data_IF_378523110393
#
_entry.id   IF_378523110393
#
_cell.length_a   1.000
_cell.length_b   1.000
_cell.length_c   1.000
_cell.angle_alpha   90.00
_cell.angle_beta   90.00
_cell.angle_gamma   90.00
#
_symmetry.space_group_name_H-M   'P 1'
#
loop_
_entity.id
_entity.type
_entity.pdbx_description
1 polymer ?
#
# COMPACT_ATOMS: atom_id res chain seq x y z
N UNK A 1 1.12 -25.79 -9.67
CA UNK A 1 1.73 -24.10 -8.68
C UNK A 1 0.86 -23.66 -8.65
N UNK A 2 0.40 -23.07 -8.10
CA UNK A 2 -0.41 -21.48 -7.81
C UNK A 2 0.05 -20.25 -9.16
N UNK A 3 -0.85 -20.54 -9.40
CA UNK A 3 -0.75 -19.27 -11.11
C UNK A 3 -0.05 -18.05 -10.26
N UNK A 4 1.16 -17.51 -11.02
CA UNK A 4 1.72 -16.51 -11.19
C UNK A 4 1.00 -15.17 -10.82
N UNK A 5 0.73 -14.80 -9.37
CA UNK A 5 -0.19 -13.74 -9.16
C UNK A 5 0.75 -11.80 -9.75
N UNK A 6 0.11 -11.06 -10.72
CA UNK A 6 0.08 -10.06 -11.24
C UNK A 6 -0.10 -9.05 -10.28
N UNK A 7 1.17 -8.30 -9.56
CA UNK A 7 0.94 -6.81 -8.77
C UNK A 7 0.44 -6.11 -10.13
N UNK A 8 -0.46 -5.06 -9.70
CA UNK A 8 -0.62 -3.54 -10.38
C UNK A 8 -0.61 -2.86 -9.68
N UNK A 9 0.29 -1.53 -9.82
CA UNK A 9 -0.41 -0.25 -9.23
C UNK A 9 -0.48 0.92 -10.06
N UNK A 10 -1.69 1.97 -9.34
CA UNK A 10 -2.14 2.88 -10.68
C UNK A 10 -2.22 4.30 -9.97
N UNK A 11 -1.02 4.83 -10.19
CA UNK A 11 -0.40 5.84 -9.20
C UNK A 11 -1.62 7.40 -9.91
N UNK A 12 -1.83 8.12 -8.86
CA UNK A 12 -3.03 9.45 -8.92
C UNK A 12 -1.92 10.70 -9.93
N UNK A 13 -0.80 10.42 -9.64
CA UNK A 13 0.54 11.56 -10.26
C UNK A 13 1.94 10.83 -9.64
N UNK A 14 2.87 10.24 -10.92
CA UNK A 14 4.12 9.75 -10.41
C UNK A 14 5.09 10.87 -11.52
N UNK A 15 5.77 11.23 -10.78
CA UNK A 15 7.00 12.32 -11.31
C UNK A 15 8.80 11.24 -11.46
N UNK A 16 9.08 11.38 -12.36
CA UNK A 16 10.08 10.50 -12.87
C UNK A 16 11.12 11.63 -13.28
N UNK A 17 12.09 11.31 -12.60
CA UNK A 17 13.32 12.33 -13.01
C UNK A 17 14.51 10.81 -13.39
N UNK A 18 15.64 11.74 -13.95
CA UNK A 18 16.89 10.88 -13.97
C UNK A 18 17.70 9.76 -12.81
N UNK A 19 17.39 10.75 -11.55
CA UNK A 19 17.58 9.72 -10.62
C UNK A 19 17.00 9.63 -9.09
N UNK A 20 15.30 10.27 -9.61
CA UNK A 20 14.44 10.30 -8.31
C UNK A 20 13.33 9.91 -8.88
N UNK A 21 12.17 8.94 -8.55
CA UNK A 21 10.96 9.17 -8.57
C UNK A 21 9.90 8.98 -7.47
N UNK A 22 8.95 10.37 -7.59
CA UNK A 22 7.93 10.55 -6.47
C UNK A 22 6.74 10.61 -6.75
N UNK A 23 6.11 9.79 -6.16
CA UNK A 23 4.42 9.56 -6.05
C UNK A 23 3.86 10.25 -4.98
N UNK A 24 2.89 10.87 -6.12
CA UNK A 24 1.57 12.00 -5.27
C UNK A 24 0.12 11.16 -5.23
N UNK A 25 -0.33 10.98 -4.18
CA UNK A 25 -1.73 10.84 -3.77
C UNK A 25 -2.59 11.49 -3.17
N UNK A 26 -3.51 11.86 -3.72
CA UNK A 26 -4.67 12.86 -3.00
C UNK A 26 -5.44 12.41 -2.54
N UNK A 27 -5.76 13.28 -1.12
CA UNK A 27 -7.09 12.56 -0.14
C UNK A 27 -7.89 13.13 0.18
N UNK A 28 -8.86 12.86 0.44
CA UNK A 28 -10.09 13.99 0.63
C UNK A 28 -10.79 14.37 2.23
N UNK A 29 -10.06 12.84 3.07
CA UNK A 29 -10.34 13.23 4.49
C UNK A 29 -9.45 14.49 4.61
N UNK A 30 -10.24 15.01 5.97
CA UNK A 30 -9.51 16.31 6.67
C UNK A 30 -8.53 16.28 7.76
N UNK A 31 -8.15 15.29 8.13
CA UNK A 31 -7.06 15.01 9.17
C UNK A 31 -5.71 13.79 8.42
N UNK A 32 -4.80 14.01 8.31
CA UNK A 32 -4.26 13.39 7.88
C UNK A 32 -3.50 12.04 9.27
N UNK A 33 -4.09 10.80 9.22
CA UNK A 33 -3.15 10.01 9.64
C UNK A 33 -1.88 10.54 10.20
N UNK A 34 -0.81 9.71 11.80
CA UNK A 34 0.32 9.90 11.84
C UNK A 34 1.36 8.90 10.69
N UNK A 35 2.39 9.97 10.22
CA UNK A 35 3.31 9.22 9.31
C UNK A 35 3.24 7.81 9.51
N UNK A 36 3.74 7.51 10.47
CA UNK A 36 4.02 5.84 11.02
C UNK A 36 2.92 5.23 10.41
N UNK A 37 1.24 5.53 10.49
CA UNK A 37 0.53 4.87 10.19
C UNK A 37 0.22 4.71 8.57
N UNK A 38 0.59 5.77 7.87
CA UNK A 38 0.45 6.31 6.27
C UNK A 38 1.71 5.14 5.75
N UNK A 39 2.86 4.80 6.64
CA UNK A 39 4.16 4.52 6.38
C UNK A 39 3.85 2.96 5.95
N UNK A 40 3.14 2.65 7.53
CA UNK A 40 2.39 1.03 7.21
C UNK A 40 1.67 0.21 6.21
N UNK A 41 0.61 1.50 6.01
CA UNK A 41 -0.07 1.12 5.19
C UNK A 41 -0.05 0.17 3.67
N UNK A 42 -0.61 -0.48 3.16
CA UNK A 42 -0.50 -1.29 2.20
C UNK A 42 -0.63 -0.66 1.11
N UNK A 43 -1.11 0.77 0.66
CA UNK A 43 -1.14 1.76 -0.65
C UNK A 43 0.32 2.25 -0.53
N UNK A 44 0.93 2.57 0.64
CA UNK A 44 2.56 3.27 0.26
C UNK A 44 3.16 2.41 0.53
N UNK A 45 3.22 0.65 0.77
CA UNK A 45 4.07 -0.08 0.33
C UNK A 45 3.95 -0.89 -0.62
N UNK A 46 2.67 -1.16 -1.32
CA UNK A 46 2.53 -1.90 -2.81
C UNK A 46 3.05 -0.80 -3.82
N UNK A 47 2.71 0.97 -3.65
CA UNK A 47 3.17 1.78 -4.84
C UNK A 47 4.28 1.62 -4.48
N UNK A 48 4.99 2.26 -3.44
CA UNK A 48 6.66 1.92 -3.37
C UNK A 48 7.33 0.93 -3.74
N UNK A 49 6.59 -0.27 -3.53
CA UNK A 49 7.33 -1.32 -4.11
C UNK A 49 7.43 -1.46 -5.25
N UNK A 50 6.32 -1.67 -6.18
CA UNK A 50 5.87 -2.07 -7.56
C UNK A 50 6.68 -0.74 -8.26
N UNK A 51 6.64 0.28 -7.82
CA UNK A 51 7.58 1.05 -8.62
C UNK A 51 9.27 0.84 -8.36
N UNK A 52 9.76 0.30 -7.38
CA UNK A 52 10.94 -0.17 -7.03
C UNK A 52 11.28 -1.91 -8.23
N UNK A 53 10.43 -2.16 -7.91
CA UNK A 53 10.32 -3.15 -8.70
C UNK A 53 9.92 -2.99 -10.56
N UNK A 54 9.95 -2.18 -11.04
CA UNK A 54 9.38 -1.59 -12.22
C UNK A 54 10.62 -0.71 -12.63
N UNK A 55 11.22 -0.40 -11.74
CA UNK A 55 12.25 1.27 -12.29
C UNK A 55 13.59 0.54 -12.28
N UNK A 56 14.62 1.21 -12.91
CA UNK A 56 16.06 1.14 -12.40
C UNK A 56 16.58 2.11 -10.91
N UNK A 57 15.65 2.27 -10.57
CA UNK A 57 15.97 3.60 -9.38
C UNK A 57 16.16 2.50 -8.06
N UNK A 58 16.80 2.72 -7.12
CA UNK A 58 17.32 2.23 -6.12
C UNK A 58 16.02 2.51 -4.89
N UNK A 59 15.52 1.93 -4.30
CA UNK A 59 14.15 2.89 -3.13
C UNK A 59 14.78 3.10 -2.21
N UNK A 60 16.27 3.59 -1.85
CA UNK A 60 15.96 4.91 -1.73
C UNK A 60 16.02 6.06 -2.35
N UNK A 61 15.85 6.43 -3.88
CA UNK A 61 15.61 7.19 -4.43
C UNK A 61 14.33 7.35 -4.76
N UNK A 62 13.57 6.62 -4.01
CA UNK A 62 12.13 6.78 -4.48
C UNK A 62 11.36 7.30 -2.72
N UNK A 63 10.30 8.02 -3.11
CA UNK A 63 8.97 8.33 -2.16
C UNK A 63 7.84 8.92 -2.46
N UNK A 64 6.90 9.02 -1.37
CA UNK A 64 5.46 9.06 -1.51
C UNK A 64 4.96 10.42 -0.72
N UNK A 65 4.67 11.04 -1.40
CA UNK A 65 3.79 12.24 -0.69
C UNK A 65 2.19 11.94 -0.67
N UNK A 66 1.47 12.18 0.38
CA UNK A 66 -0.16 12.25 0.32
C UNK A 66 -0.03 13.73 0.48
N UNK A 67 -1.31 14.20 -0.49
CA UNK A 67 -1.50 15.35 -0.31
C UNK A 67 -3.09 15.45 0.13
N UNK A 68 -3.07 16.13 1.24
CA UNK A 68 -4.90 15.97 1.90
C UNK A 68 -5.28 17.33 1.95
N UNK A 69 -6.07 17.62 0.63
CA UNK A 69 -7.07 18.34 -0.42
C UNK A 69 -7.48 19.75 0.14
N UNK A 70 -8.04 18.83 1.57
CA UNK A 70 -9.34 19.49 2.23
C UNK A 70 -8.53 20.71 3.10
N UNK A 71 -7.40 20.47 3.47
CA UNK A 71 -6.32 21.30 4.24
C UNK A 71 -5.43 21.81 3.43
N UNK A 72 -4.99 21.23 2.75
CA UNK A 72 -3.45 21.88 1.91
C UNK A 72 -2.72 20.37 2.30
N UNK A 73 -2.82 19.76 3.64
CA UNK A 73 -1.65 19.72 4.01
C UNK A 73 -0.35 18.50 3.38
N UNK A 74 0.42 18.64 3.32
CA UNK A 74 1.31 17.09 3.04
C UNK A 74 2.30 16.14 3.77
N UNK A 75 2.22 15.13 3.43
CA UNK A 75 3.04 13.85 4.19
C UNK A 75 3.84 13.35 3.27
N UNK A 76 4.86 13.35 3.47
CA UNK A 76 6.45 12.85 2.65
C UNK A 76 6.73 11.36 3.44
N UNK A 77 6.84 10.48 2.80
CA UNK A 77 7.21 9.10 3.40
C UNK A 77 8.58 8.81 2.32
N UNK A 78 9.31 8.64 2.84
CA UNK A 78 10.69 8.08 2.68
C UNK A 78 10.53 6.71 2.43
N UNK A 79 11.46 6.13 1.36
CA UNK A 79 11.28 4.61 1.14
C UNK A 79 12.89 4.21 1.37
N UNK A 80 13.54 2.96 1.93
CA UNK A 80 14.31 2.68 2.09
C UNK A 80 14.64 0.61 1.79
N UNK A 81 15.91 0.34 1.44
CA UNK A 81 16.30 -1.21 1.50
C UNK A 81 15.40 -1.56 2.15
N UNK A 82 15.51 -1.35 3.58
CA UNK A 82 15.33 -2.22 4.21
C UNK A 82 13.18 -2.14 4.43
N UNK A 83 12.78 -1.48 4.11
CA UNK A 83 11.33 -1.47 4.16
C UNK A 83 11.30 -2.21 2.35
N UNK A 84 11.80 -2.30 1.55
CA UNK A 84 11.68 -2.86 0.29
C UNK A 84 11.61 -4.62 0.55
N UNK A 85 12.78 -4.88 1.09
CA UNK A 85 12.81 -6.33 1.43
C UNK A 85 11.63 -6.46 2.30
N UNK A 86 11.73 -5.79 3.57
CA UNK A 86 10.11 -6.59 4.41
C UNK A 86 9.07 -6.54 4.01
N UNK A 87 8.84 -5.45 3.07
CA UNK A 87 7.44 -5.69 1.93
C UNK A 87 7.48 -6.81 1.27
N UNK A 88 8.17 -6.90 0.54
CA UNK A 88 9.11 -8.50 -0.33
C UNK A 88 8.47 -9.75 0.58
N UNK A 89 9.13 -9.71 1.89
CA UNK A 89 8.56 -11.10 2.21
C UNK A 89 7.03 -11.17 3.38
N UNK A 90 6.47 -10.06 3.72
CA UNK A 90 5.07 -9.51 4.33
C UNK A 90 4.15 -9.98 2.96
N UNK A 91 4.79 -9.54 1.90
CA UNK A 91 3.71 -9.48 0.17
C UNK A 91 3.29 -11.11 0.22
N UNK A 92 4.91 -11.70 0.03
CA UNK A 92 4.99 -13.44 -0.28
C UNK A 92 4.30 -14.04 0.50
N UNK A 93 3.97 -13.82 2.01
CA UNK A 93 3.80 -14.41 2.98
C UNK A 93 2.26 -14.09 2.95
N UNK A 94 1.47 -13.06 2.50
CA UNK A 94 0.25 -13.40 2.29
C UNK A 94 -0.12 -13.78 1.41
N UNK A 95 0.57 -13.54 0.08
CA UNK A 95 0.16 -13.64 -1.54
C UNK A 95 -0.25 -15.71 -1.20
N UNK A 96 1.17 -16.13 -0.44
CA UNK A 96 1.10 -18.06 -0.34
C UNK A 96 -0.53 -18.24 0.36
N UNK A 97 -0.78 -17.34 1.78
CA UNK A 97 -1.85 -17.39 2.55
C UNK A 97 -3.09 -17.44 1.33
N UNK A 98 -3.55 -16.18 0.60
CA UNK A 98 -4.65 -15.84 -0.19
C UNK A 98 -4.64 -16.92 -1.04
N UNK A 99 -3.66 -17.88 -1.56
CA UNK A 99 -3.58 -18.46 -2.46
C UNK A 99 -4.12 -19.79 -1.76
N UNK A 100 -3.59 -20.41 -0.87
CA UNK A 100 -4.32 -21.40 -0.23
C UNK A 100 -5.93 -21.25 0.29
N UNK A 101 -5.96 -20.26 0.93
CA UNK A 101 -7.58 -19.19 0.96
C UNK A 101 -8.46 -18.47 0.61
N UNK A 102 -8.61 -18.33 -0.73
CA UNK A 102 -9.10 -16.76 -1.20
C UNK A 102 -9.54 -16.19 -0.66
N UNK A 103 -10.88 -16.98 0.39
CA UNK A 103 -11.63 -16.21 1.57
C UNK A 103 -11.35 -16.17 2.99
N UNK A 104 -10.33 -15.53 3.45
CA UNK A 104 -9.88 -15.80 5.29
C UNK A 104 -10.79 -14.82 5.66
N UNK A 105 -11.96 -15.53 6.86
CA UNK A 105 -12.15 -14.96 7.54
C UNK A 105 -11.77 -14.01 8.88
N UNK A 106 -12.20 -13.07 9.08
CA UNK A 106 -11.58 -12.42 10.25
C UNK A 106 -11.54 -13.86 11.62
N UNK A 107 -10.80 -13.84 12.91
CA UNK A 107 -10.81 -14.82 13.84
C UNK A 107 -12.60 -14.41 14.50
N UNK A 108 -12.57 -13.11 14.38
CA UNK A 108 -13.71 -12.79 15.25
C UNK A 108 -14.71 -11.44 14.87
N UNK A 109 -15.43 -11.19 15.11
CA UNK A 109 -15.95 -9.89 14.65
C UNK A 109 -15.55 -8.79 15.45
N UNK A 110 -15.59 -7.65 14.38
CA UNK A 110 -14.19 -6.28 15.07
C UNK A 110 -15.22 -5.03 14.38
N UNK A 111 -14.84 -4.14 14.61
CA UNK A 111 -15.87 -2.71 14.49
C UNK A 111 -15.51 -2.40 12.99
N UNK A 112 -14.76 -3.38 12.60
CA UNK A 112 -14.60 -3.07 10.39
C UNK A 112 -15.79 -3.83 10.25
N UNK A 113 -16.38 -4.70 10.82
CA UNK A 113 -17.24 -5.74 10.44
C UNK A 113 -18.47 -4.94 10.36
N UNK A 114 -18.81 -4.36 11.47
CA UNK A 114 -20.17 -3.21 11.42
C UNK A 114 -20.30 -2.18 10.23
N UNK A 115 -19.15 -1.96 9.48
CA UNK A 115 -19.19 -1.13 8.38
C UNK A 115 -19.22 -1.82 7.04
N UNK A 116 -18.77 -3.04 6.86
CA UNK A 116 -18.69 -3.97 5.87
C UNK A 116 -19.88 -4.27 5.38
N UNK A 117 -20.11 -3.87 3.64
CA UNK A 117 -20.91 -4.15 2.80
C UNK A 117 -21.41 -5.64 2.50
N UNK A 118 -20.49 -6.70 2.71
CA UNK A 118 -20.52 -7.88 2.99
C UNK A 118 -21.24 -8.57 4.35
N UNK A 119 -21.23 -7.89 5.69
CA UNK A 119 -21.67 -8.06 6.72
C UNK A 119 -22.80 -9.71 6.82
N UNK A 120 -23.97 -9.14 6.12
CA UNK A 120 -25.26 -9.82 6.22
C UNK A 120 -25.01 -11.17 5.03
N UNK A 121 -23.74 -11.32 4.46
CA UNK A 121 -23.44 -12.40 3.78
C UNK A 121 -22.36 -13.11 4.27
N UNK A 122 -22.09 -12.42 5.09
CA UNK A 122 -20.14 -12.99 5.73
C UNK A 122 -20.98 -14.18 6.36
N UNK A 123 -21.13 -15.62 5.66
CA UNK A 123 -21.59 -16.72 6.57
C UNK A 123 -20.84 -17.55 7.14
N UNK A 124 -21.15 -17.54 8.72
CA UNK A 124 -19.99 -18.18 9.68
C UNK A 124 -18.90 -17.64 10.04
#
# INVERSE_FOLDING_TARGET
APEPAVLMAVYDLLIVGDRTAHIYDWKTHREPPPPAHLAQSWQTRLYLFVLAETSPLPPAALDFTYWFTATGETVRIPYSAAQHQQTRQDLGDRLRALLQNPYPKRPQPDSVCDHCPYRDRCWG
#
